data_IF_217983149290
#
_entry.id   IF_217983149290
#
_cell.length_a   1.000
_cell.length_b   1.000
_cell.length_c   1.000
_cell.angle_alpha   90.00
_cell.angle_beta   90.00
_cell.angle_gamma   90.00
#
_symmetry.space_group_name_H-M   'P 1'
#
loop_
_entity.id
_entity.type
_entity.pdbx_description
1 polymer ?
#
# COMPACT_ATOMS: atom_id res chain seq x y z
N UNK A 1 2.49 5.09 -16.28
CA UNK A 1 1.57 4.88 -15.62
C UNK A 1 0.93 5.93 -15.50
N UNK A 2 -0.91 5.92 -15.68
CA UNK A 2 -2.23 6.93 -15.81
C UNK A 2 -2.70 6.34 -14.71
N UNK A 3 -3.44 7.61 -14.04
CA UNK A 3 -4.38 7.43 -12.46
C UNK A 3 -5.58 8.11 -13.05
N UNK A 4 -6.80 7.89 -13.46
CA UNK A 4 -7.62 8.95 -13.88
C UNK A 4 -8.68 8.91 -11.72
N UNK A 5 -8.47 10.46 -12.00
CA UNK A 5 -9.32 10.71 -10.40
C UNK A 5 -10.57 11.39 -10.67
N UNK A 6 -11.25 11.04 -10.50
CA UNK A 6 -12.94 11.72 -10.52
C UNK A 6 -13.09 11.65 -8.81
N UNK A 7 -13.32 13.29 -8.95
CA UNK A 7 -13.59 14.56 -7.95
C UNK A 7 -14.77 14.96 -7.68
N UNK A 8 -16.19 14.73 -7.09
CA UNK A 8 -17.40 15.60 -7.58
C UNK A 8 -17.92 15.50 -8.89
N UNK A 9 -17.54 14.12 -9.51
CA UNK A 9 -18.22 14.12 -11.12
C UNK A 9 -17.17 14.81 -12.20
N UNK A 10 -15.98 15.87 -11.53
CA UNK A 10 -14.95 16.38 -12.55
C UNK A 10 -13.68 15.21 -12.49
N UNK A 11 -13.20 14.57 -13.62
CA UNK A 11 -12.06 13.59 -13.66
C UNK A 11 -10.90 14.50 -14.47
N UNK A 12 -9.55 14.04 -13.56
CA UNK A 12 -8.54 14.44 -14.03
C UNK A 12 -7.65 13.30 -14.38
N UNK A 13 -6.76 13.44 -15.08
CA UNK A 13 -5.90 12.66 -15.72
C UNK A 13 -4.27 12.81 -15.39
N UNK A 14 -3.42 11.95 -14.11
CA UNK A 14 -2.62 12.32 -13.92
C UNK A 14 -1.20 11.14 -14.34
N UNK A 15 -0.67 11.50 -15.18
CA UNK A 15 0.52 10.89 -16.33
C UNK A 15 1.70 10.91 -15.27
N UNK A 16 2.59 9.95 -15.37
CA UNK A 16 4.02 9.96 -15.43
C UNK A 16 4.00 9.35 -13.36
N UNK A 17 2.77 9.07 -12.86
CA UNK A 17 3.00 8.84 -11.59
C UNK A 17 3.79 7.28 -11.55
N UNK A 18 5.12 7.67 -10.59
CA UNK A 18 5.78 6.80 -10.15
C UNK A 18 5.67 5.64 -9.26
N UNK A 19 5.33 4.81 -10.14
CA UNK A 19 4.89 3.11 -9.51
C UNK A 19 5.79 1.62 -9.19
N UNK A 20 6.78 2.17 -9.21
CA UNK A 20 7.94 0.89 -8.80
C UNK A 20 8.22 0.99 -7.35
N UNK A 21 7.02 1.67 -6.02
CA UNK A 21 7.31 1.27 -4.81
C UNK A 21 6.09 0.87 -4.11
N UNK A 22 6.24 -0.15 -3.23
CA UNK A 22 4.48 -0.53 -2.51
C UNK A 22 4.10 0.22 -1.72
N UNK A 23 4.49 1.89 -1.97
CA UNK A 23 3.57 2.65 -1.62
C UNK A 23 3.73 3.61 -2.84
N UNK A 24 2.47 3.84 -3.63
CA UNK A 24 1.81 4.54 -4.44
C UNK A 24 1.75 6.00 -3.92
N UNK A 25 2.36 7.53 -4.05
CA UNK A 25 2.46 8.72 -4.27
C UNK A 25 1.57 9.49 -4.90
N UNK A 26 0.53 9.55 -5.24
CA UNK A 26 0.25 10.34 -6.36
C UNK A 26 0.23 11.67 -5.91
N UNK A 27 0.36 12.95 -6.06
CA UNK A 27 0.81 13.88 -6.26
C UNK A 27 -0.36 14.67 -7.29
N UNK A 28 -1.37 15.43 -6.72
CA UNK A 28 -2.07 16.48 -7.57
C UNK A 28 -2.40 17.83 -6.95
N UNK A 29 -1.41 17.97 -6.28
CA UNK A 29 -1.13 19.49 -5.98
C UNK A 29 -1.34 20.63 -6.85
N UNK A 30 -0.96 20.28 -8.47
CA UNK A 30 -1.01 20.97 -9.72
C UNK A 30 -2.55 21.25 -10.28
N UNK A 31 -2.97 19.72 -9.91
CA UNK A 31 -4.83 20.14 -10.15
C UNK A 31 -5.87 20.81 -9.72
N UNK A 32 -5.49 21.37 -8.75
CA UNK A 32 -5.83 22.15 -7.88
C UNK A 32 -7.61 21.73 -7.46
N UNK A 33 -7.66 20.76 -7.37
CA UNK A 33 -9.05 19.91 -6.92
C UNK A 33 -9.54 20.30 -5.51
N UNK A 34 -10.48 20.24 -5.73
CA UNK A 34 -10.92 21.36 -4.76
C UNK A 34 -12.76 20.49 -4.52
N UNK A 35 -12.53 20.04 -2.86
CA UNK A 35 -13.61 19.39 -2.34
C UNK A 35 -14.61 20.44 -1.88
N UNK A 36 -15.93 19.66 -2.17
CA UNK A 36 -17.52 20.38 -1.02
C UNK A 36 -17.58 19.86 -0.22
N UNK A 37 -18.65 20.23 0.62
CA UNK A 37 -19.50 20.01 1.88
C UNK A 37 -18.99 18.57 1.90
N UNK A 38 -19.65 17.76 1.18
CA UNK A 38 -20.04 16.51 0.51
C UNK A 38 -19.30 16.13 -0.72
N UNK A 39 -18.58 15.18 -0.74
CA UNK A 39 -17.29 14.37 -1.74
C UNK A 39 -17.47 13.06 -2.05
N UNK A 40 -17.78 12.46 -3.48
CA UNK A 40 -17.61 11.66 -3.89
C UNK A 40 -16.14 11.72 -4.81
N UNK A 41 -15.55 10.35 -4.38
CA UNK A 41 -14.20 10.29 -5.38
C UNK A 41 -14.10 9.11 -5.72
N UNK A 42 -13.59 8.98 -7.11
CA UNK A 42 -13.63 7.61 -7.42
C UNK A 42 -12.05 7.78 -8.21
N UNK A 43 -11.30 6.53 -7.77
CA UNK A 43 -9.43 6.21 -8.29
C UNK A 43 -9.56 5.28 -9.40
N UNK A 44 -9.24 5.16 -10.64
CA UNK A 44 -9.14 4.03 -11.34
C UNK A 44 -7.90 4.32 -11.76
N UNK A 45 -7.41 2.92 -11.69
CA UNK A 45 -5.72 2.88 -12.62
C UNK A 45 -5.50 1.48 -13.20
N UNK A 46 -5.25 1.59 -14.31
CA UNK A 46 -5.23 0.36 -15.40
C UNK A 46 -4.09 0.05 -15.34
N UNK A 47 -3.61 -1.53 -15.24
CA UNK A 47 -2.50 -2.20 -15.68
C UNK A 47 -1.64 -1.27 -14.80
N UNK A 48 -1.26 -1.31 -13.41
CA UNK A 48 -0.48 -0.82 -12.47
C UNK A 48 0.73 -1.50 -13.12
N UNK A 49 0.70 -2.81 -13.06
CA UNK A 49 2.33 -3.85 -12.71
C UNK A 49 1.41 -4.98 -13.94
N UNK A 50 2.58 -5.95 -14.15
CA UNK A 50 2.42 -6.94 -14.70
C UNK A 50 1.15 -7.90 -14.09
N UNK A 51 1.39 -8.27 -12.97
CA UNK A 51 0.06 -8.71 -12.65
C UNK A 51 -0.89 -8.14 -11.48
N UNK A 52 -0.85 -6.52 -11.96
CA UNK A 52 -1.68 -6.06 -10.93
C UNK A 52 -2.85 -5.49 -12.40
N UNK A 53 -4.27 -5.44 -12.66
CA UNK A 53 -5.50 -5.66 -13.68
C UNK A 53 -5.76 -4.71 -13.33
N UNK A 54 -6.06 -4.24 -12.13
CA UNK A 54 -6.72 -2.76 -11.76
C UNK A 54 -6.30 -2.43 -10.17
N UNK A 55 -6.73 -0.93 -10.13
CA UNK A 55 -6.54 -0.25 -8.88
C UNK A 55 -7.66 0.42 -8.79
N UNK A 56 -8.67 0.25 -7.85
CA UNK A 56 -9.88 1.27 -7.95
C UNK A 56 -10.46 1.50 -6.43
N UNK A 57 -10.77 2.83 -6.42
CA UNK A 57 -11.55 3.08 -5.31
C UNK A 57 -12.67 4.06 -5.68
N UNK A 58 -13.82 3.42 -5.09
CA UNK A 58 -15.05 4.36 -5.18
C UNK A 58 -15.89 4.76 -3.48
N UNK A 59 -15.39 5.93 -3.33
CA UNK A 59 -16.06 6.17 -1.58
C UNK A 59 -16.42 7.74 -1.47
N UNK A 60 -17.43 8.10 -0.52
CA UNK A 60 -17.89 8.77 -0.44
C UNK A 60 -17.20 9.11 1.25
N UNK A 61 -16.64 11.19 1.53
CA UNK A 61 -16.59 11.44 2.67
C UNK A 61 -17.10 12.89 2.75
N UNK A 62 -17.32 13.63 3.79
CA UNK A 62 -17.94 15.13 4.22
C UNK A 62 -17.10 15.66 5.54
N UNK A 63 -17.32 16.70 5.38
CA UNK A 63 -16.96 17.57 6.18
C UNK A 63 -17.84 18.36 7.49
N UNK A 64 -17.72 17.88 8.64
CA UNK A 64 -18.65 18.39 9.58
C UNK A 64 -18.59 19.53 9.34
N UNK A 65 -17.58 20.08 9.35
CA UNK A 65 -17.32 21.38 9.56
C UNK A 65 -16.64 21.92 8.67
N UNK A 66 -16.75 23.26 8.46
CA UNK A 66 -15.97 24.12 7.10
C UNK A 66 -14.58 24.29 7.41
N UNK A 67 -13.50 23.23 6.23
CA UNK A 67 -12.52 23.58 6.80
C UNK A 67 -11.96 24.68 6.58
N UNK A 68 -11.13 25.50 7.40
CA UNK A 68 -10.38 26.78 7.27
C UNK A 68 -9.41 26.59 6.34
N UNK A 69 -9.18 27.98 5.97
CA UNK A 69 -7.67 27.72 4.80
C UNK A 69 -6.32 27.13 5.71
N UNK A 70 -5.78 26.60 4.96
CA UNK A 70 -4.35 26.08 5.07
C UNK A 70 -4.61 24.43 6.84
N UNK A 71 -5.61 24.32 6.81
CA UNK A 71 -5.86 23.29 8.23
C UNK A 71 -5.84 21.78 7.02
N UNK A 72 -4.68 21.34 7.33
CA UNK A 72 -4.29 19.81 7.18
C UNK A 72 -5.52 18.84 7.42
N UNK A 73 -6.05 17.93 6.68
CA UNK A 73 -6.53 16.34 7.20
C UNK A 73 -6.17 15.54 6.57
N UNK A 74 -6.60 14.38 6.82
CA UNK A 74 -6.27 12.94 5.93
C UNK A 74 -7.75 11.97 5.82
N UNK A 75 -8.13 11.62 4.76
CA UNK A 75 -9.24 10.54 4.93
C UNK A 75 -8.70 9.53 4.31
N UNK A 76 -9.23 8.34 5.89
CA UNK A 76 -8.69 7.02 5.12
C UNK A 76 -9.88 6.35 4.94
N UNK A 77 -9.75 5.70 3.79
CA UNK A 77 -10.70 4.73 2.89
C UNK A 77 -9.92 3.34 2.55
N UNK A 78 -10.46 2.63 1.45
CA UNK A 78 -9.90 1.24 1.30
C UNK A 78 -10.09 1.57 -0.55
N UNK A 79 -9.43 1.01 -1.25
CA UNK A 79 -9.14 0.86 -2.39
C UNK A 79 -9.15 -1.27 -2.65
N UNK A 80 -9.66 -1.37 -4.13
CA UNK A 80 -9.73 -2.72 -4.38
C UNK A 80 -8.55 -2.65 -5.33
N UNK A 81 -7.96 -4.40 -5.39
CA UNK A 81 -7.02 -4.32 -6.04
C UNK A 81 -6.98 -5.71 -6.66
N UNK A 82 -7.43 -5.80 -8.44
CA UNK A 82 -7.62 -6.80 -9.01
C UNK A 82 -6.56 -7.12 -9.32
N UNK A 83 -5.68 -8.40 -9.58
CA UNK A 83 -4.47 -8.90 -9.69
C UNK A 83 -4.67 -10.56 -10.20
N UNK A 84 -3.82 -11.16 -10.66
CA UNK A 84 -3.66 -12.12 -11.39
C UNK A 84 -2.54 -13.21 -10.50
N UNK A 85 -2.95 -14.38 -10.06
CA UNK A 85 -1.54 -15.05 -9.10
C UNK A 85 -1.99 -16.78 -9.94
N UNK A 86 -0.99 -17.38 -10.18
CA UNK A 86 -1.22 -18.92 -10.83
C UNK A 86 -2.42 -18.73 -11.91
N UNK A 87 -2.11 -17.78 -12.81
CA UNK A 87 -3.51 -18.13 -14.04
C UNK A 87 -5.43 -17.82 -13.17
N UNK A 88 -5.22 -17.68 -12.24
CA UNK A 88 -6.57 -17.20 -11.49
C UNK A 88 -6.59 -15.69 -11.07
N UNK A 89 -7.73 -15.41 -11.22
CA UNK A 89 -8.04 -13.52 -10.80
C UNK A 89 -8.55 -13.82 -9.35
N UNK A 90 -7.96 -12.53 -8.57
CA UNK A 90 -7.92 -12.52 -6.91
C UNK A 90 -8.22 -10.98 -6.70
N UNK A 91 -8.66 -10.42 -5.83
CA UNK A 91 -8.64 -9.09 -5.12
C UNK A 91 -8.51 -9.35 -3.75
N UNK A 92 -8.20 -7.78 -3.43
CA UNK A 92 -7.91 -7.64 -1.83
C UNK A 92 -7.93 -6.14 -1.89
N UNK A 93 -8.29 -6.18 -0.22
CA UNK A 93 -8.84 -4.25 -0.34
C UNK A 93 -7.62 -4.11 0.37
N UNK A 94 -7.07 -2.72 0.46
CA UNK A 94 -5.62 -2.26 0.61
C UNK A 94 -6.36 -0.57 1.11
N UNK A 95 -5.99 -0.36 2.30
CA UNK A 95 -5.63 1.41 3.18
C UNK A 95 -5.40 2.52 1.57
N UNK A 96 -6.36 3.11 1.45
CA UNK A 96 -5.94 4.43 0.26
C UNK A 96 -6.40 5.83 1.52
N UNK A 97 -5.56 6.33 1.37
CA UNK A 97 -5.60 7.80 1.96
C UNK A 97 -5.33 9.27 1.41
N UNK A 98 -5.87 9.94 1.53
CA UNK A 98 -6.10 11.22 0.66
C UNK A 98 -5.54 12.47 1.76
N UNK A 99 -4.27 12.62 1.10
CA UNK A 99 -4.34 14.01 2.28
C UNK A 99 -4.80 15.64 1.62
N UNK A 100 -5.43 16.23 2.15
CA UNK A 100 -5.94 17.77 2.59
C UNK A 100 -5.48 18.87 3.19
N UNK A 101 -5.63 19.46 2.09
CA UNK A 101 -5.39 21.13 2.74
C UNK A 101 -6.23 22.07 2.66
N UNK A 102 -6.99 22.90 3.17
CA UNK A 102 -8.34 23.57 3.60
C UNK A 102 -9.09 22.28 2.70
N UNK A 103 -9.73 22.99 1.67
CA UNK A 103 -10.58 22.66 1.12
C UNK A 103 -10.00 21.40 -0.51
N UNK A 104 -8.76 21.24 -0.44
CA UNK A 104 -7.93 20.80 -1.86
C UNK A 104 -7.56 19.88 -1.11
N UNK A 105 -7.70 18.52 -2.35
CA UNK A 105 -6.78 17.43 -2.23
C UNK A 105 -5.79 17.56 -2.91
N UNK A 106 -4.31 17.59 -1.93
CA UNK A 106 -2.97 17.74 -2.43
C UNK A 106 -2.42 16.20 -2.68
N UNK A 107 -2.62 15.19 -2.05
CA UNK A 107 -2.02 13.70 -2.62
C UNK A 107 -2.73 12.72 -2.13
N UNK A 108 -2.63 11.61 -2.51
CA UNK A 108 -3.21 10.53 -2.85
C UNK A 108 -2.56 9.30 -2.30
N UNK A 109 -2.25 8.46 -1.36
CA UNK A 109 -1.45 7.26 -0.90
C UNK A 109 -2.47 6.14 -1.33
N UNK A 110 -1.68 5.22 -1.63
CA UNK A 110 -2.29 3.89 -2.25
C UNK A 110 -1.04 2.97 -1.60
N UNK A 111 -1.92 1.75 -1.12
CA UNK A 111 -0.56 0.88 -0.77
C UNK A 111 -0.89 -0.07 -2.10
N UNK A 112 0.16 -0.58 -2.86
CA UNK A 112 0.26 -1.37 -3.47
C UNK A 112 1.05 -2.65 -3.43
N UNK A 113 0.24 -4.14 -3.80
CA UNK A 113 1.35 -5.29 -3.46
C UNK A 113 2.55 -5.22 -4.67
N UNK A 114 3.35 -5.70 -4.23
CA UNK A 114 5.03 -5.88 -4.87
C UNK A 114 4.73 -7.64 -5.62
N UNK A 115 5.18 -7.99 -6.44
CA UNK A 115 5.31 -9.50 -6.76
C UNK A 115 6.75 -9.61 -7.68
N UNK A 116 6.50 -11.27 -7.54
CA UNK A 116 5.67 -12.26 -7.85
C UNK A 116 5.67 -13.61 -7.13
N UNK A 117 4.40 -13.76 -6.74
CA UNK A 117 3.78 -15.52 -6.46
C UNK A 117 4.72 -15.88 -5.15
N UNK A 118 5.31 -15.44 -4.22
CA UNK A 118 5.30 -16.11 -2.77
C UNK A 118 5.21 -14.48 -1.61
N UNK A 119 4.91 -13.26 -2.37
CA UNK A 119 4.77 -12.03 -1.33
C UNK A 119 3.15 -11.50 -0.75
N UNK A 120 2.60 -12.60 -0.77
CA UNK A 120 1.22 -12.44 0.19
C UNK A 120 1.03 -12.53 1.43
N UNK A 121 2.62 -13.22 1.90
CA UNK A 121 2.95 -13.06 3.33
C UNK A 121 3.59 -12.09 3.71
N UNK A 122 4.35 -11.12 2.80
CA UNK A 122 4.91 -10.37 3.56
C UNK A 122 3.55 -8.57 3.92
N UNK A 123 2.38 -8.73 3.24
CA UNK A 123 1.42 -7.71 3.30
C UNK A 123 0.94 -8.55 4.82
N UNK A 124 1.10 -9.75 5.25
CA UNK A 124 1.09 -10.48 7.11
C UNK A 124 1.56 -9.53 7.70
N UNK A 125 2.85 -9.97 7.34
CA UNK A 125 3.89 -9.57 7.94
C UNK A 125 4.12 -8.24 8.57
N UNK A 126 3.59 -7.02 7.50
CA UNK A 126 3.66 -5.76 7.81
C UNK A 126 2.61 -5.48 8.71
N UNK A 127 1.49 -5.61 8.89
CA UNK A 127 0.12 -5.64 9.90
C UNK A 127 0.22 -6.65 10.91
N UNK A 128 1.25 -7.65 11.00
CA UNK A 128 0.93 -8.62 12.42
C UNK A 128 1.46 -7.91 13.13
N UNK A 129 1.88 -8.45 14.20
CA UNK A 129 2.79 -7.72 15.51
C UNK A 129 3.19 -8.54 15.90
N UNK A 130 4.76 -8.34 15.24
CA UNK A 130 6.13 -8.89 15.69
C UNK A 130 5.91 -9.20 17.02
N UNK A 131 5.65 -10.69 17.49
CA UNK A 131 5.92 -11.23 18.61
C UNK A 131 7.44 -11.64 18.53
N UNK A 132 8.45 -11.55 19.75
CA UNK A 132 9.50 -12.22 20.11
C UNK A 132 9.38 -13.95 20.23
N UNK A 133 9.74 -14.03 19.63
CA UNK A 133 9.62 -15.74 19.89
C UNK A 133 8.88 -16.43 17.86
N UNK A 134 8.92 -15.60 17.61
CA UNK A 134 7.66 -16.58 16.49
C UNK A 134 8.70 -15.40 14.48
N UNK A 135 8.76 -16.78 14.09
CA UNK A 135 9.93 -16.59 12.57
C UNK A 135 8.97 -16.23 11.98
N UNK A 136 9.51 -15.12 11.40
CA UNK A 136 9.03 -14.26 10.45
C UNK A 136 8.70 -14.71 8.64
N UNK A 137 8.86 -15.79 8.52
CA UNK A 137 8.43 -16.86 7.27
C UNK A 137 7.41 -17.79 7.50
N UNK A 138 7.32 -18.86 8.32
CA UNK A 138 6.82 -20.01 8.92
C UNK A 138 5.08 -18.92 9.57
N UNK A 139 5.81 -18.04 10.25
CA UNK A 139 4.40 -17.50 11.16
C UNK A 139 4.41 -18.43 12.70
N UNK A 140 5.35 -19.23 12.95
CA UNK A 140 4.94 -20.30 14.04
C UNK A 140 5.98 -20.01 15.11
N UNK A 141 5.51 -20.51 16.48
CA UNK A 141 6.38 -19.80 17.52
C UNK A 141 7.81 -21.19 17.63
N UNK A 142 8.68 -20.61 17.15
CA UNK A 142 9.68 -21.84 17.82
C UNK A 142 10.81 -21.45 18.35
N UNK A 143 11.01 -21.97 18.86
CA UNK A 143 12.45 -22.16 20.34
C UNK A 143 13.84 -22.12 19.64
N UNK A 144 13.66 -21.73 18.05
CA UNK A 144 15.13 -21.67 17.70
C UNK A 144 14.78 -20.43 16.35
N UNK A 145 14.55 -19.64 17.05
CA UNK A 145 14.50 -18.06 16.49
C UNK A 145 16.00 -17.26 16.24
N UNK A 146 16.00 -16.92 15.60
CA UNK A 146 17.13 -15.94 15.22
C UNK A 146 16.95 -14.67 14.82
N UNK A 147 17.71 -13.44 14.85
CA UNK A 147 17.43 -11.99 14.65
C UNK A 147 18.33 -12.23 13.29
N UNK A 148 18.18 -12.34 12.10
CA UNK A 148 18.16 -12.19 10.36
C UNK A 148 19.65 -10.68 10.92
N UNK A 149 19.26 -9.85 11.01
CA UNK A 149 19.84 -8.22 11.50
C UNK A 149 20.92 -8.15 12.60
N UNK A 150 21.73 -7.41 12.78
CA UNK A 150 22.37 -7.16 13.97
C UNK A 150 21.65 -5.64 14.78
N UNK A 151 20.49 -5.60 14.17
CA UNK A 151 19.98 -3.99 14.65
C UNK A 151 18.43 -4.47 14.98
N UNK A 152 17.79 -3.45 15.70
CA UNK A 152 16.21 -3.63 15.87
C UNK A 152 15.29 -3.87 15.00
N UNK A 153 15.62 -4.28 14.29
CA UNK A 153 14.46 -4.82 13.22
C UNK A 153 13.95 -5.81 13.94
N UNK A 154 14.30 -6.76 14.29
CA UNK A 154 13.69 -8.24 15.25
C UNK A 154 12.79 -9.19 14.18
N UNK A 155 13.61 -9.19 12.98
CA UNK A 155 13.39 -9.96 12.08
C UNK A 155 14.07 -11.34 12.42
N UNK A 156 13.38 -12.04 13.22
CA UNK A 156 13.56 -13.63 13.64
C UNK A 156 13.09 -14.39 12.88
N UNK A 157 13.69 -15.23 12.40
CA UNK A 157 13.63 -16.71 11.64
C UNK A 157 14.14 -18.04 12.26
N UNK A 158 13.35 -18.87 12.00
CA UNK A 158 13.95 -20.37 12.33
C UNK A 158 15.05 -21.22 11.43
N UNK A 159 15.72 -21.49 11.72
CA UNK A 159 16.88 -22.51 11.60
C UNK A 159 16.39 -22.81 10.03
N UNK A 160 15.50 -23.31 10.19
CA UNK A 160 14.70 -24.46 8.80
C UNK A 160 14.53 -23.38 7.73
N UNK A 161 13.77 -22.26 7.85
CA UNK A 161 13.54 -21.49 7.22
C UNK A 161 15.06 -20.05 6.51
N UNK A 162 15.51 -20.41 7.67
CA UNK A 162 16.60 -19.71 6.66
C UNK A 162 17.40 -20.60 5.72
N UNK A 163 17.83 -21.76 6.16
CA UNK A 163 18.35 -22.62 4.97
C UNK A 163 17.68 -23.21 3.88
N UNK A 164 16.18 -22.72 4.25
CA UNK A 164 15.40 -22.44 2.55
C UNK A 164 15.74 -21.39 1.33
N UNK A 165 16.33 -20.07 2.12
CA UNK A 165 16.93 -19.05 1.06
C UNK A 165 17.21 -19.41 -0.21
N UNK A 166 16.97 -18.77 -0.90
CA UNK A 166 17.67 -18.45 -2.73
C UNK A 166 18.68 -17.91 -2.75
N UNK A 167 18.76 -16.78 -1.61
CA UNK A 167 19.40 -15.52 -1.61
C UNK A 167 19.78 -14.85 -0.11
N UNK A 168 20.84 -15.04 0.31
CA UNK A 168 21.81 -14.23 1.35
C UNK A 168 20.47 -12.71 1.63
N UNK A 169 19.21 -12.51 1.83
CA UNK A 169 18.67 -11.59 1.82
C UNK A 169 17.88 -11.80 2.60
N UNK A 170 17.05 -11.03 3.77
CA UNK A 170 16.14 -10.74 4.63
C UNK A 170 14.75 -11.20 3.48
N UNK A 171 13.99 -12.05 3.87
CA UNK A 171 12.35 -11.83 3.40
C UNK A 171 12.17 -10.69 3.58
N UNK A 172 11.64 -9.69 4.63
CA UNK A 172 11.07 -9.02 5.22
C UNK A 172 11.56 -7.52 4.56
N UNK A 173 12.88 -7.25 4.73
CA UNK A 173 13.47 -6.01 4.56
C UNK A 173 14.26 -5.61 2.89
N UNK A 174 14.65 -7.17 2.65
CA UNK A 174 15.49 -7.46 1.52
C UNK A 174 17.30 -6.25 1.46
N UNK A 175 17.54 -6.45 3.02
CA UNK A 175 18.76 -6.17 3.44
C UNK A 175 19.70 -7.28 3.47
N UNK A 176 21.14 -7.24 3.42
CA UNK A 176 21.65 -8.63 3.35
C UNK A 176 21.77 -9.24 4.87
N UNK A 177 21.84 -10.78 4.76
CA UNK A 177 21.26 -11.37 6.41
C UNK A 177 22.93 -11.74 7.21
N UNK A 178 23.12 -11.21 7.90
CA UNK A 178 24.59 -11.35 9.01
C UNK A 178 24.67 -12.21 9.66
#
# INVERSE_FOLDING_TARGET
MDVYIGLNYEWFHIVNVKYYRSILLINVVDQQMQCKKTNSITILMENPRTNIELVSAVFYFYFQDWPQTGSMGQVISKCTILYTTDNKQNQETFPCILFLKGQHLEEILVYLPVRPTDFLRELKYHFYPTRLGSCVVCLEDNTNVVNVHANDYAHEMCNECLLKLKKRECPICREEII
#
